data_IF_793283903367
#
_entry.id   IF_793283903367
#
_cell.length_a   1.000
_cell.length_b   1.000
_cell.length_c   1.000
_cell.angle_alpha   90.00
_cell.angle_beta   90.00
_cell.angle_gamma   90.00
#
_symmetry.space_group_name_H-M   'P 1'
#
loop_
_entity.id
_entity.type
_entity.pdbx_description
1 polymer ?
#
# COMPACT_ATOMS: atom_id res chain seq x y z
N UNK A 1 -66.91 -24.46 -11.95
CA UNK A 1 -66.53 -25.26 -11.30
C UNK A 1 -65.62 -25.34 -11.75
N UNK A 2 -63.94 -25.32 -10.59
CA UNK A 2 -62.73 -25.27 -11.41
C UNK A 2 -62.02 -26.46 -10.60
N UNK A 3 -61.56 -26.95 -10.98
CA UNK A 3 -60.79 -28.42 -10.52
C UNK A 3 -59.82 -27.65 -9.05
N UNK A 4 -59.54 -28.12 -7.91
CA UNK A 4 -58.53 -27.69 -6.60
C UNK A 4 -57.50 -28.22 -6.97
N UNK A 5 -56.27 -27.41 -6.67
CA UNK A 5 -55.35 -28.09 -6.89
C UNK A 5 -54.98 -29.14 -5.63
N UNK A 6 -54.59 -30.29 -6.26
CA UNK A 6 -54.08 -31.39 -4.96
C UNK A 6 -53.16 -30.91 -4.28
N UNK A 7 -53.19 -30.88 -3.19
CA UNK A 7 -51.94 -30.69 -1.86
C UNK A 7 -50.98 -31.83 -1.92
N UNK A 8 -50.23 -31.84 -2.85
CA UNK A 8 -48.68 -32.67 -2.68
C UNK A 8 -48.40 -32.60 -0.87
N UNK A 9 -49.18 -33.50 -0.39
CA UNK A 9 -48.15 -33.60 0.41
C UNK A 9 -47.00 -34.35 0.66
N UNK A 10 -46.09 -33.46 0.76
CA UNK A 10 -44.10 -33.88 1.02
C UNK A 10 -44.56 -35.16 1.50
N UNK A 11 -44.52 -36.17 1.50
CA UNK A 11 -44.25 -37.42 2.14
C UNK A 11 -42.82 -37.53 2.65
N UNK A 12 -42.60 -36.85 4.01
CA UNK A 12 -41.72 -37.47 4.83
C UNK A 12 -41.67 -38.71 5.14
N UNK A 13 -41.31 -39.70 4.06
CA UNK A 13 -40.62 -41.23 4.12
C UNK A 13 -39.95 -41.84 5.50
N UNK A 14 -40.84 -42.55 6.40
CA UNK A 14 -40.25 -42.48 7.89
C UNK A 14 -38.64 -42.88 7.72
N UNK A 15 -38.06 -42.31 9.30
CA UNK A 15 -36.75 -43.37 9.52
C UNK A 15 -36.17 -44.68 9.07
N UNK A 16 -35.60 -44.87 7.81
CA UNK A 16 -34.11 -45.79 7.61
C UNK A 16 -33.10 -44.82 8.24
N UNK A 17 -32.20 -45.76 9.43
CA UNK A 17 -31.49 -45.54 9.58
C UNK A 17 -29.81 -45.29 8.36
N UNK A 18 -28.95 -44.08 8.31
CA UNK A 18 -28.28 -44.23 7.87
C UNK A 18 -26.87 -45.26 7.51
N UNK A 19 -26.92 -45.84 6.35
CA UNK A 19 -26.34 -46.70 6.23
C UNK A 19 -24.80 -46.45 6.45
N UNK A 20 -23.92 -47.78 6.82
CA UNK A 20 -22.55 -47.05 6.65
C UNK A 20 -22.00 -46.81 5.94
N UNK A 21 -22.29 -46.85 4.83
CA UNK A 21 -21.22 -46.70 3.46
C UNK A 21 -22.44 -45.35 2.95
N UNK A 22 -23.51 -45.11 3.27
CA UNK A 22 -23.97 -43.45 3.07
C UNK A 22 -23.09 -42.60 3.41
N UNK A 23 -23.17 -43.03 4.91
CA UNK A 23 -22.48 -41.89 5.60
C UNK A 23 -20.92 -42.26 5.44
N UNK A 24 -20.42 -42.84 4.89
CA UNK A 24 -18.79 -42.91 4.02
C UNK A 24 -19.02 -41.61 2.83
N UNK A 25 -19.94 -42.12 2.40
CA UNK A 25 -20.15 -41.56 1.07
C UNK A 25 -20.30 -39.91 0.96
N UNK A 26 -21.24 -39.61 2.29
CA UNK A 26 -21.48 -38.08 2.77
C UNK A 26 -20.08 -37.51 3.23
N UNK A 27 -19.21 -38.02 4.01
CA UNK A 27 -18.07 -37.74 4.83
C UNK A 27 -17.41 -37.41 3.76
N UNK A 28 -16.97 -38.35 2.43
CA UNK A 28 -15.91 -38.19 1.28
C UNK A 28 -16.06 -37.19 0.59
N UNK A 29 -17.69 -36.74 0.05
CA UNK A 29 -18.05 -35.86 -0.54
C UNK A 29 -18.24 -34.34 0.64
N UNK A 30 -17.99 -34.60 1.20
CA UNK A 30 -17.72 -33.12 2.27
C UNK A 30 -16.61 -32.56 2.46
N UNK A 31 -15.83 -34.04 2.56
CA UNK A 31 -14.36 -33.41 3.21
C UNK A 31 -13.35 -32.92 1.90
N UNK A 32 -13.80 -33.84 0.93
CA UNK A 32 -13.46 -33.46 -0.70
C UNK A 32 -13.84 -31.92 -1.28
N UNK A 33 -15.12 -31.46 -0.86
CA UNK A 33 -15.58 -30.51 -1.46
C UNK A 33 -15.28 -29.14 -0.71
N UNK A 34 -15.15 -30.07 0.63
CA UNK A 34 -14.10 -28.46 1.90
C UNK A 34 -12.79 -28.47 1.49
N UNK A 35 -11.98 -29.56 1.34
CA UNK A 35 -10.55 -29.23 0.47
C UNK A 35 -10.47 -28.32 -0.71
N UNK A 36 -11.36 -28.70 -1.51
CA UNK A 36 -11.28 -27.87 -2.49
C UNK A 36 -11.53 -25.99 -2.28
N UNK A 37 -12.47 -25.90 -1.44
CA UNK A 37 -12.96 -24.27 -1.03
C UNK A 37 -11.89 -24.38 -0.25
N UNK A 38 -11.20 -24.66 0.70
CA UNK A 38 -9.91 -24.50 1.59
C UNK A 38 -8.86 -23.76 0.47
N UNK A 39 -8.29 -24.96 -0.69
CA UNK A 39 -7.46 -24.53 -1.83
C UNK A 39 -8.06 -23.02 -2.01
N UNK A 40 -9.03 -23.29 -2.72
CA UNK A 40 -9.36 -21.74 -2.78
C UNK A 40 -8.79 -20.60 -2.41
N UNK A 41 -9.50 -20.70 -0.92
CA UNK A 41 -9.37 -19.73 -0.31
C UNK A 41 -7.78 -19.54 0.24
N UNK A 42 -7.01 -20.34 0.15
CA UNK A 42 -5.45 -20.40 0.10
C UNK A 42 -5.02 -19.35 -0.81
N UNK A 43 -5.59 -19.80 -2.42
CA UNK A 43 -5.02 -19.04 -3.15
C UNK A 43 -5.57 -17.85 -4.17
N UNK A 44 -6.10 -17.25 -3.24
CA UNK A 44 -7.06 -15.88 -3.20
C UNK A 44 -6.48 -15.26 -2.07
N UNK A 45 -5.35 -15.56 -1.18
CA UNK A 45 -4.86 -15.44 0.11
C UNK A 45 -3.74 -14.84 -0.39
N UNK A 46 -2.93 -15.65 -1.54
CA UNK A 46 -1.57 -15.14 -2.01
C UNK A 46 -1.83 -13.50 -2.62
N UNK A 47 -2.95 -13.81 -3.82
CA UNK A 47 -3.28 -12.38 -4.56
C UNK A 47 -3.83 -11.33 -3.93
N UNK A 48 -4.38 -11.32 -2.53
CA UNK A 48 -4.94 -10.19 -1.29
C UNK A 48 -3.14 -9.87 -0.77
N UNK A 49 -2.48 -10.44 -0.31
CA UNK A 49 -1.30 -10.33 0.05
C UNK A 49 -0.74 -9.43 -1.01
N UNK A 50 -0.20 -9.46 -2.22
CA UNK A 50 0.91 -8.82 -3.22
C UNK A 50 -0.30 -7.65 -3.50
N UNK A 51 -1.33 -7.50 -3.51
CA UNK A 51 -2.73 -6.20 -3.64
C UNK A 51 -2.12 -5.54 -2.12
N UNK A 52 -2.16 -6.20 -1.17
CA UNK A 52 -1.47 -5.08 0.03
C UNK A 52 -0.95 -4.70 0.47
N UNK A 53 0.39 -4.93 -0.10
CA UNK A 53 1.78 -4.45 -0.33
C UNK A 53 1.97 -3.65 -1.23
N UNK A 54 1.45 -3.73 -2.70
CA UNK A 54 1.09 -2.30 -3.30
C UNK A 54 0.25 -1.24 -3.09
N UNK A 55 -0.38 -1.53 -2.30
CA UNK A 55 -1.71 -0.51 -1.45
C UNK A 55 -0.50 0.19 -0.06
N UNK A 56 0.12 -0.82 0.26
CA UNK A 56 0.92 0.22 1.46
C UNK A 56 2.18 1.07 0.58
N UNK A 57 2.71 0.45 -0.63
CA UNK A 57 3.43 1.14 -1.12
C UNK A 57 2.90 2.61 -1.52
N UNK A 58 1.82 2.36 -2.46
CA UNK A 58 0.93 4.06 -2.86
C UNK A 58 0.72 4.74 -1.57
N UNK A 59 0.41 4.14 -0.33
CA UNK A 59 -0.02 5.26 1.10
C UNK A 59 1.20 5.80 1.50
N UNK A 60 2.61 4.96 1.45
CA UNK A 60 3.82 5.48 1.68
C UNK A 60 4.36 7.04 0.88
N UNK A 61 3.81 6.73 -0.68
CA UNK A 61 4.08 7.82 -1.67
C UNK A 61 3.27 8.50 -1.71
N UNK A 62 1.94 8.74 -1.17
CA UNK A 62 1.12 9.38 -0.92
C UNK A 62 1.43 10.44 -0.06
N UNK A 63 1.98 9.83 1.79
CA UNK A 63 1.91 10.41 2.38
C UNK A 63 3.84 11.32 2.05
N UNK A 64 4.67 10.94 1.15
CA UNK A 64 5.68 11.30 0.87
C UNK A 64 5.35 12.82 -0.03
N UNK A 65 4.60 12.67 -0.97
CA UNK A 65 3.74 13.61 -1.83
C UNK A 65 3.59 14.61 -1.03
N UNK A 66 2.40 14.25 0.25
CA UNK A 66 1.95 15.27 1.08
C UNK A 66 2.71 15.67 1.78
N UNK A 67 3.87 15.51 2.50
CA UNK A 67 5.32 16.23 2.98
C UNK A 67 5.77 16.85 2.04
N UNK A 68 5.73 16.74 0.92
CA UNK A 68 6.67 17.66 -0.48
C UNK A 68 5.70 19.12 -0.75
N UNK A 69 4.12 18.02 -1.04
CA UNK A 69 3.27 19.67 -1.12
C UNK A 69 3.06 20.63 0.26
N UNK A 70 2.79 20.02 1.45
CA UNK A 70 3.24 21.02 2.74
C UNK A 70 4.52 21.84 2.74
N UNK A 71 5.58 21.33 2.28
CA UNK A 71 6.71 22.28 2.47
C UNK A 71 7.05 23.56 1.39
N UNK A 72 6.40 22.44 -0.34
CA UNK A 72 6.08 23.65 -1.04
C UNK A 72 5.09 24.97 -0.82
N UNK A 73 4.14 24.30 0.11
CA UNK A 73 3.03 25.41 0.22
C UNK A 73 3.58 26.75 1.37
N UNK A 74 4.72 26.44 2.28
CA UNK A 74 5.16 27.30 2.71
C UNK A 74 6.70 27.86 2.24
N UNK A 75 7.02 27.58 1.07
CA UNK A 75 8.16 27.87 -0.10
C UNK A 75 7.96 29.06 -0.27
N UNK A 76 8.54 29.99 0.00
CA UNK A 76 8.43 31.69 -0.81
C UNK A 76 9.02 31.48 -2.28
N UNK A 77 10.43 30.94 -2.66
CA UNK A 77 10.89 30.52 -3.85
C UNK A 77 10.58 28.25 -4.00
N UNK A 78 11.03 28.22 -5.19
CA UNK A 78 10.86 27.08 -5.96
C UNK A 78 11.63 26.80 -7.29
N UNK A 79 12.68 25.99 -7.23
CA UNK A 79 13.93 25.58 -7.76
C UNK A 79 13.79 24.10 -8.34
N UNK A 80 13.29 23.93 -9.77
CA UNK A 80 12.95 22.54 -10.17
C UNK A 80 14.33 22.18 -11.01
N UNK A 81 14.85 21.05 -10.53
CA UNK A 81 15.92 20.54 -11.60
C UNK A 81 17.18 21.59 -11.45
N UNK A 82 17.74 21.74 -10.29
CA UNK A 82 18.97 22.51 -9.57
C UNK A 82 20.33 21.94 -10.34
N UNK A 83 20.19 21.25 -11.34
CA UNK A 83 21.15 20.77 -12.10
C UNK A 83 21.50 21.59 -13.62
N UNK A 84 20.35 21.89 -14.06
CA UNK A 84 20.24 23.14 -14.93
C UNK A 84 21.14 24.36 -14.81
N UNK A 85 21.55 24.65 -15.78
CA UNK A 85 22.89 26.29 -15.98
C UNK A 85 21.32 27.29 -15.28
N UNK A 86 21.00 27.73 -14.11
CA UNK A 86 20.13 27.94 -13.91
C UNK A 86 20.73 29.27 -13.81
N UNK A 87 20.38 31.16 -13.95
CA UNK A 87 20.49 32.13 -13.52
C UNK A 87 21.15 32.89 -12.03
N UNK A 88 20.00 31.88 -11.50
CA UNK A 88 20.32 32.32 -9.49
C UNK A 88 21.56 31.63 -9.28
N UNK A 89 22.16 32.02 -8.27
CA UNK A 89 23.23 31.37 -7.45
C UNK A 89 22.28 29.94 -6.39
N UNK A 90 22.74 28.58 -6.26
CA UNK A 90 22.01 27.93 -5.65
C UNK A 90 22.51 28.57 -3.83
N UNK A 91 21.19 28.19 -3.01
CA UNK A 91 21.31 28.64 -1.64
C UNK A 91 22.21 27.34 -1.25
N UNK A 92 23.36 27.58 -0.15
CA UNK A 92 23.86 26.67 0.37
C UNK A 92 23.56 25.58 1.10
N UNK A 93 23.50 24.48 0.66
CA UNK A 93 23.02 23.45 1.18
C UNK A 93 23.49 23.14 2.22
N UNK A 94 22.62 22.30 3.29
CA UNK A 94 23.64 22.05 4.88
C UNK A 94 23.71 20.63 4.66
N UNK A 95 23.42 20.06 3.62
CA UNK A 95 24.04 18.31 3.77
C UNK A 95 24.84 18.13 2.79
N UNK A 96 25.37 16.84 3.07
CA UNK A 96 26.24 16.26 2.19
C UNK A 96 25.57 15.55 1.12
N UNK A 97 25.51 16.28 -0.24
CA UNK A 97 25.26 16.14 -1.40
C UNK A 97 26.15 14.44 -2.38
N UNK A 98 27.44 14.15 -1.57
CA UNK A 98 27.80 13.33 -2.42
C UNK A 98 27.33 11.93 -2.98
N UNK A 99 27.66 11.88 -4.45
CA UNK A 99 26.66 11.05 -5.12
C UNK A 99 25.21 11.69 -5.54
N UNK A 100 24.57 12.20 -4.92
CA UNK A 100 23.17 12.64 -5.04
C UNK A 100 23.15 14.01 -5.74
N UNK A 101 22.02 13.53 -6.43
CA UNK A 101 21.39 14.59 -7.18
C UNK A 101 20.23 15.39 -6.98
N UNK A 102 20.52 16.61 -6.97
CA UNK A 102 19.20 17.51 -6.39
C UNK A 102 18.24 17.80 -6.96
N UNK A 103 16.96 17.23 -7.08
CA UNK A 103 15.64 17.37 -7.93
C UNK A 103 15.06 18.50 -7.62
N UNK A 104 14.66 19.17 -6.16
CA UNK A 104 13.80 20.09 -6.16
C UNK A 104 14.09 20.96 -4.62
N UNK A 105 14.31 21.99 -4.81
CA UNK A 105 15.35 23.41 -3.89
C UNK A 105 13.84 24.27 -3.30
N UNK A 106 13.59 24.17 -2.38
CA UNK A 106 12.54 24.94 -1.87
C UNK A 106 13.48 25.90 -0.63
N UNK A 107 12.71 27.97 -1.22
CA UNK A 107 13.64 28.42 -0.20
C UNK A 107 12.49 28.67 1.08
N UNK A 108 12.83 28.68 1.76
CA UNK A 108 11.79 29.06 2.99
C UNK A 108 12.18 30.37 3.82
N UNK A 109 11.71 31.05 4.61
CA UNK A 109 12.27 31.70 5.86
C UNK A 109 13.28 30.94 6.66
N UNK A 110 13.24 29.76 6.74
CA UNK A 110 14.35 29.09 8.17
C UNK A 110 14.97 28.51 7.32
N UNK A 111 15.16 28.40 6.12
CA UNK A 111 16.45 28.35 5.28
C UNK A 111 15.83 27.44 4.14
N UNK A 112 17.05 27.18 3.12
CA UNK A 112 16.74 26.15 1.68
C UNK A 112 16.30 24.78 2.51
N UNK A 113 15.12 24.14 1.65
CA UNK A 113 15.03 22.71 1.78
C UNK A 113 15.43 22.32 0.69
N UNK A 114 16.10 20.93 0.80
CA UNK A 114 16.60 20.65 -0.90
C UNK A 114 16.14 18.99 -0.36
N UNK A 115 15.76 18.60 -1.86
CA UNK A 115 15.08 17.69 -2.26
C UNK A 115 16.04 16.79 -3.15
N UNK A 116 16.84 15.23 -2.55
CA UNK A 116 18.05 14.87 -3.57
C UNK A 116 17.66 13.41 -3.50
N UNK A 117 18.00 12.84 -4.46
CA UNK A 117 17.59 11.60 -5.51
C UNK A 117 19.09 10.71 -5.65
N UNK A 118 19.45 10.03 -4.68
CA UNK A 118 20.71 9.04 -4.93
C UNK A 118 20.08 8.03 -4.47
N UNK A 119 22.07 6.85 -4.01
CA UNK A 119 22.21 5.99 -3.41
C UNK A 119 21.99 6.04 -1.71
N UNK A 120 21.51 5.03 -1.38
CA UNK A 120 21.28 4.93 0.22
C UNK A 120 21.94 5.56 0.74
N UNK A 121 22.07 6.13 2.06
CA UNK A 121 23.11 6.04 2.75
C UNK A 121 23.45 5.08 3.89
N UNK A 122 22.54 3.99 3.80
CA UNK A 122 23.24 2.67 4.70
C UNK A 122 22.25 1.48 4.00
N UNK A 123 22.40 0.42 4.26
CA UNK A 123 22.35 -1.20 3.88
C UNK A 123 20.74 -1.64 4.38
N UNK A 124 20.11 -1.17 5.02
CA UNK A 124 18.78 -0.66 5.98
C UNK A 124 17.92 -0.91 4.43
N UNK A 125 17.91 0.00 3.27
CA UNK A 125 17.02 0.72 2.34
C UNK A 125 17.59 0.00 1.35
N UNK A 126 16.45 -0.70 0.50
CA UNK A 126 15.82 -1.71 -0.67
C UNK A 126 16.53 -0.90 -1.94
N UNK A 127 16.79 0.73 -2.33
CA UNK A 127 17.25 0.91 -3.24
C UNK A 127 17.41 2.53 -3.32
N UNK A 128 17.39 3.03 -4.71
CA UNK A 128 17.39 4.55 -4.60
C UNK A 128 16.39 5.67 -3.61
N UNK A 129 17.07 5.89 -2.75
CA UNK A 129 16.14 6.98 -2.19
C UNK A 129 15.95 8.35 -2.31
N UNK A 130 14.49 9.23 -2.30
CA UNK A 130 14.20 10.79 -1.95
C UNK A 130 14.75 11.06 -0.68
N UNK A 131 15.70 12.27 -0.56
CA UNK A 131 16.42 12.35 1.10
C UNK A 131 15.99 13.83 0.96
N UNK A 132 15.16 14.78 2.11
CA UNK A 132 15.05 16.06 2.02
C UNK A 132 15.89 16.48 3.08
N UNK A 133 16.73 17.27 2.65
CA UNK A 133 18.05 18.24 3.48
C UNK A 133 17.04 19.61 3.65
N UNK A 134 17.33 19.94 5.14
CA UNK A 134 16.63 21.24 5.41
C UNK A 134 16.34 21.34 6.96
N UNK A 135 15.74 22.70 7.71
CA UNK A 135 15.76 22.60 8.75
C UNK A 135 14.88 21.19 9.17
N UNK A 136 14.84 20.87 10.46
CA UNK A 136 14.56 19.44 10.96
C UNK A 136 13.18 20.21 11.69
N UNK A 137 12.61 18.83 11.66
CA UNK A 137 10.72 18.81 12.13
C UNK A 137 11.47 18.84 13.59
N UNK A 138 10.40 19.76 14.23
CA UNK A 138 10.50 19.49 15.65
C UNK A 138 9.84 17.98 16.08
N UNK A 139 9.78 17.96 17.45
CA UNK A 139 9.16 16.61 17.84
C UNK A 139 7.75 16.58 18.01
N UNK A 140 7.22 17.90 17.69
CA UNK A 140 5.85 17.76 17.73
C UNK A 140 5.26 17.96 15.64
N UNK A 141 6.42 17.72 15.24
CA UNK A 141 5.68 17.60 13.51
C UNK A 141 5.92 19.15 12.61
N UNK A 142 5.95 20.23 13.43
CA UNK A 142 6.18 21.60 13.31
C UNK A 142 7.46 21.86 12.70
N UNK A 143 7.62 23.06 11.74
CA UNK A 143 8.69 24.12 11.63
C UNK A 143 9.21 24.29 12.69
N UNK A 144 11.03 24.56 13.01
CA UNK A 144 11.22 25.20 14.23
C UNK A 144 12.24 26.34 13.24
#
# INVERSE_FOLDING_TARGET
MLPRPGRQGARHGGAGGFTLLELLIVLLLASGLALVCFNALLADGQLVGRMADRWRQRQERERALDLIRHDLSQGDDVLVNPHEPHPQPYPEHRCSMSRRQPVLVITTKDGPITYAVGSPPSNIWASRVLMRCGPAFTKEGVWS
#
